data_IF_689182524134
#
_entry.id   IF_689182524134
#
_cell.length_a   1.000
_cell.length_b   1.000
_cell.length_c   1.000
_cell.angle_alpha   90.00
_cell.angle_beta   90.00
_cell.angle_gamma   90.00
#
_symmetry.space_group_name_H-M   'P 1'
#
loop_
_entity.id
_entity.type
_entity.pdbx_description
1 polymer ?
#
# COMPACT_ATOMS: atom_id res chain seq x y z
N UNK A 1 20.24 49.12 -26.06
CA UNK A 1 20.97 49.70 -24.81
C UNK A 1 19.93 49.95 -23.43
N UNK A 2 18.86 49.84 -23.25
CA UNK A 2 18.05 50.22 -21.83
C UNK A 2 18.70 48.91 -21.00
N UNK A 3 18.91 48.40 -21.06
CA UNK A 3 18.99 46.55 -20.77
C UNK A 3 20.90 46.72 -19.96
N UNK A 4 21.55 47.60 -20.57
CA UNK A 4 22.77 47.90 -20.30
C UNK A 4 23.15 49.02 -19.15
N UNK A 5 21.83 50.05 -19.52
CA UNK A 5 21.73 50.73 -18.73
C UNK A 5 21.24 50.47 -17.27
N UNK A 6 20.43 49.53 -17.40
CA UNK A 6 19.87 48.86 -15.56
C UNK A 6 20.64 47.89 -15.31
N UNK A 7 21.82 47.24 -15.84
CA UNK A 7 23.50 46.70 -15.35
C UNK A 7 23.95 47.63 -14.60
N UNK A 8 24.08 48.55 -15.32
CA UNK A 8 25.26 49.51 -14.69
C UNK A 8 24.72 50.46 -13.64
N UNK A 9 23.15 50.72 -13.43
CA UNK A 9 22.73 51.61 -12.24
C UNK A 9 22.71 50.47 -11.11
N UNK A 10 22.03 49.13 -11.49
CA UNK A 10 22.70 48.07 -10.09
C UNK A 10 24.28 47.89 -9.41
N UNK A 11 25.09 47.94 -10.18
CA UNK A 11 26.20 48.12 -10.07
C UNK A 11 26.66 49.38 -8.92
N UNK A 12 25.95 50.25 -9.22
CA UNK A 12 26.32 51.60 -8.19
C UNK A 12 25.86 51.61 -7.21
N UNK A 13 24.80 50.58 -6.42
CA UNK A 13 24.49 50.58 -5.38
C UNK A 13 24.73 49.77 -4.32
N UNK A 14 26.41 49.01 -4.86
CA UNK A 14 27.01 48.69 -4.11
C UNK A 14 27.93 49.06 -3.56
N UNK A 15 28.12 49.80 -2.26
CA UNK A 15 28.89 50.75 -1.91
C UNK A 15 30.63 50.23 -1.03
N UNK A 16 31.10 50.73 -1.45
CA UNK A 16 32.18 49.99 -0.33
C UNK A 16 32.44 49.42 1.01
N UNK A 17 31.48 50.65 2.04
CA UNK A 17 30.87 50.05 2.98
C UNK A 17 30.46 48.99 3.44
N UNK A 18 29.40 48.30 2.19
CA UNK A 18 28.80 47.05 2.17
C UNK A 18 29.36 45.59 2.23
N UNK A 19 30.87 46.18 1.04
CA UNK A 19 31.88 45.40 1.22
C UNK A 19 33.16 44.84 2.29
N UNK A 20 33.40 46.00 3.20
CA UNK A 20 33.99 46.25 4.27
C UNK A 20 33.65 45.59 5.73
N UNK A 21 32.15 46.04 5.73
CA UNK A 21 31.61 45.01 6.63
C UNK A 21 31.15 44.00 6.86
N UNK A 22 31.86 42.81 5.90
CA UNK A 22 31.89 40.96 5.92
C UNK A 22 30.63 41.06 4.81
N UNK A 23 29.97 41.62 4.19
CA UNK A 23 28.76 41.37 3.39
C UNK A 23 29.10 40.28 2.29
N UNK A 24 28.95 39.17 1.94
CA UNK A 24 29.51 38.49 1.17
C UNK A 24 28.37 38.62 -0.11
N UNK A 25 28.65 39.06 -1.31
CA UNK A 25 27.83 39.23 -2.62
C UNK A 25 28.24 37.97 -3.77
N UNK A 26 27.66 36.86 -4.36
CA UNK A 26 27.60 35.57 -4.89
C UNK A 26 26.43 35.89 -5.94
N UNK A 27 26.99 35.88 -7.24
CA UNK A 27 26.21 35.64 -8.18
C UNK A 27 25.88 34.26 -8.41
N UNK A 28 24.19 33.87 -8.30
CA UNK A 28 23.79 32.70 -8.31
C UNK A 28 23.02 32.64 -9.55
N UNK A 29 22.77 31.43 -10.06
CA UNK A 29 21.00 30.81 -10.69
C UNK A 29 20.26 30.29 -9.66
N UNK A 30 19.26 30.58 -9.61
CA UNK A 30 18.37 29.76 -8.93
C UNK A 30 19.31 29.90 -7.33
N UNK A 31 19.40 30.81 -6.83
CA UNK A 31 20.30 31.46 -5.38
C UNK A 31 21.01 29.81 -5.06
N UNK A 32 21.56 28.94 -5.71
CA UNK A 32 22.88 28.51 -5.74
C UNK A 32 22.11 27.41 -4.92
N UNK A 33 20.80 27.49 -5.26
CA UNK A 33 20.43 25.57 -4.99
C UNK A 33 20.12 24.75 -6.22
N UNK A 34 20.64 23.76 -5.53
CA UNK A 34 20.89 22.21 -6.84
C UNK A 34 19.21 21.34 -6.96
N UNK A 35 18.36 22.55 -7.43
CA UNK A 35 16.92 22.02 -7.71
C UNK A 35 16.71 20.42 -7.60
N UNK A 36 17.51 19.27 -8.18
CA UNK A 36 17.40 18.06 -8.39
C UNK A 36 17.39 17.67 -6.47
N UNK A 37 17.91 18.44 -5.58
CA UNK A 37 18.19 18.02 -4.12
C UNK A 37 17.47 18.80 -3.35
N UNK A 38 17.31 19.77 -3.55
CA UNK A 38 16.61 20.55 -3.01
C UNK A 38 15.36 21.42 -3.04
N UNK A 39 14.56 20.71 -4.09
CA UNK A 39 13.11 21.05 -4.46
C UNK A 39 12.26 19.92 -3.42
N UNK A 40 13.17 18.81 -3.59
CA UNK A 40 12.32 17.23 -2.89
C UNK A 40 11.99 17.79 -1.45
N UNK A 41 13.33 18.97 -0.81
CA UNK A 41 13.01 19.12 0.43
C UNK A 41 12.25 20.08 1.32
N UNK A 42 12.12 21.23 0.32
CA UNK A 42 11.37 22.28 0.51
C UNK A 42 9.83 21.81 0.00
N UNK A 43 9.19 20.76 -0.79
CA UNK A 43 8.00 20.39 -1.05
C UNK A 43 7.84 19.53 0.41
N UNK A 44 8.23 18.54 0.99
CA UNK A 44 8.76 18.43 2.55
C UNK A 44 8.42 19.76 3.47
N UNK A 45 9.11 20.52 3.62
CA UNK A 45 8.77 21.27 4.47
C UNK A 45 7.33 21.96 4.43
N UNK A 46 6.98 22.41 3.45
CA UNK A 46 5.70 22.57 3.15
C UNK A 46 4.48 21.61 3.46
N UNK A 47 4.97 20.81 3.20
CA UNK A 47 3.95 19.10 3.70
C UNK A 47 4.08 19.56 5.39
N UNK A 48 4.91 19.27 5.87
CA UNK A 48 4.89 19.12 7.17
C UNK A 48 4.41 20.59 7.88
N UNK A 49 4.08 21.51 7.05
CA UNK A 49 4.03 23.04 7.52
C UNK A 49 4.87 24.23 8.50
N UNK A 50 5.68 23.47 8.07
CA UNK A 50 7.19 24.72 8.34
C UNK A 50 7.74 25.44 7.31
N UNK A 51 7.10 25.86 6.37
CA UNK A 51 6.92 26.58 5.59
C UNK A 51 5.50 27.03 4.68
N UNK A 52 5.42 28.33 5.03
CA UNK A 52 3.95 28.66 4.60
C UNK A 52 4.00 29.20 3.01
N UNK A 53 3.20 28.57 1.95
CA UNK A 53 3.66 29.21 0.48
C UNK A 53 2.86 30.67 0.09
N UNK A 54 1.48 30.74 0.79
CA UNK A 54 0.11 31.56 0.91
C UNK A 54 1.33 32.92 0.53
N UNK A 55 1.84 33.70 1.34
CA UNK A 55 2.13 34.70 0.80
C UNK A 55 3.03 34.62 -0.58
N UNK A 56 3.73 34.11 -0.77
CA UNK A 56 4.40 34.16 -2.44
C UNK A 56 3.26 34.00 -3.40
N UNK A 57 1.55 33.71 -3.59
CA UNK A 57 1.10 33.53 -4.51
C UNK A 57 0.28 34.98 -4.33
N UNK A 58 0.52 36.03 -5.00
CA UNK A 58 -0.12 37.21 -5.23
C UNK A 58 -1.11 37.16 -5.90
N UNK A 59 -1.55 36.66 -6.60
CA UNK A 59 -2.42 36.39 -7.72
C UNK A 59 -3.33 35.15 -8.38
N UNK A 60 -4.31 34.91 -8.01
CA UNK A 60 -5.37 33.72 -8.21
C UNK A 60 -5.71 33.86 -9.32
N UNK A 61 -5.62 33.24 -9.93
CA UNK A 61 -6.56 33.35 -12.20
C UNK A 61 -7.36 32.63 -12.18
N UNK A 62 -8.83 32.51 -12.93
CA UNK A 62 -9.38 31.11 -13.31
C UNK A 62 -9.34 30.89 -14.57
N UNK A 63 -9.29 29.66 -15.18
CA UNK A 63 -9.05 29.50 -16.64
C UNK A 63 -8.36 30.16 -17.31
N UNK A 64 -7.79 29.36 -18.24
CA UNK A 64 -6.84 29.30 -19.26
C UNK A 64 -6.61 30.34 -20.45
N UNK A 65 -8.27 31.11 -20.24
CA UNK A 65 -8.75 32.04 -21.49
C UNK A 65 -7.84 33.04 -20.20
N UNK A 66 -7.55 33.28 -19.23
CA UNK A 66 -7.17 34.43 -18.77
C UNK A 66 -5.89 34.18 -18.44
N UNK A 67 -4.70 33.61 -18.81
CA UNK A 67 -3.48 33.61 -18.81
C UNK A 67 -2.85 35.19 -19.09
N UNK A 68 -3.13 35.96 -20.02
CA UNK A 68 -2.85 37.21 -20.41
C UNK A 68 -2.35 38.03 -19.31
N UNK A 69 -3.43 38.09 -18.43
CA UNK A 69 -3.96 38.94 -17.03
C UNK A 69 -2.81 38.60 -16.00
N UNK A 70 -2.07 37.23 -16.32
CA UNK A 70 -0.93 36.88 -15.31
C UNK A 70 0.47 37.45 -15.80
N UNK A 71 0.24 37.51 -16.98
CA UNK A 71 1.70 38.05 -17.94
C UNK A 71 1.46 39.80 -17.62
N UNK A 72 0.21 40.60 -17.67
CA UNK A 72 0.78 41.95 -17.49
C UNK A 72 0.48 42.04 -15.92
N UNK A 73 0.56 41.41 -14.80
CA UNK A 73 0.48 41.93 -13.48
C UNK A 73 2.53 41.53 -13.32
N UNK A 74 2.83 40.32 -14.32
CA UNK A 74 4.05 40.36 -13.93
C UNK A 74 4.42 41.02 -14.58
N UNK A 75 4.20 41.70 -15.69
CA UNK A 75 5.23 42.83 -16.25
C UNK A 75 5.01 44.05 -15.59
N UNK A 76 4.15 44.23 -14.51
CA UNK A 76 3.25 45.71 -13.98
C UNK A 76 4.17 45.37 -12.95
N UNK A 77 5.04 44.68 -12.28
CA UNK A 77 5.56 44.39 -11.29
C UNK A 77 4.86 44.47 -9.92
N UNK A 78 3.50 44.10 -10.21
CA UNK A 78 2.56 44.02 -9.04
C UNK A 78 2.13 42.51 -8.63
N UNK A 79 2.69 41.36 -9.00
CA UNK A 79 2.91 40.15 -8.91
C UNK A 79 4.31 39.39 -8.71
N UNK A 80 4.19 38.89 -7.44
CA UNK A 80 5.04 37.93 -6.98
C UNK A 80 5.24 36.64 -7.89
N UNK A 81 4.15 36.08 -8.03
CA UNK A 81 3.35 35.04 -8.34
C UNK A 81 2.14 34.49 -8.82
N UNK A 82 1.37 34.38 -9.83
CA UNK A 82 0.39 33.92 -10.41
C UNK A 82 0.16 32.31 -10.52
N UNK A 83 -0.76 32.22 -9.87
CA UNK A 83 -1.73 30.59 -10.14
C UNK A 83 -2.58 30.59 -11.04
N UNK A 84 -2.84 29.96 -11.73
CA UNK A 84 -3.60 29.96 -12.93
C UNK A 84 -4.36 28.60 -13.12
N UNK A 85 -5.85 28.55 -12.40
CA UNK A 85 -6.89 27.12 -11.99
C UNK A 85 -6.95 27.17 -13.36
N UNK A 86 -6.83 25.95 -13.82
CA UNK A 86 -6.90 25.61 -15.46
C UNK A 86 -8.22 24.74 -15.43
N UNK A 87 -8.72 24.24 -14.23
CA UNK A 87 -9.62 23.29 -14.04
C UNK A 87 -10.57 24.31 -12.73
N UNK A 88 -12.17 24.47 -12.85
CA UNK A 88 -12.72 24.46 -11.78
C UNK A 88 -12.23 23.34 -10.73
N UNK A 89 -12.12 23.27 -9.31
CA UNK A 89 -12.14 22.55 -8.43
C UNK A 89 -13.00 21.41 -8.24
N UNK A 90 -13.64 20.93 -9.03
CA UNK A 90 -14.53 20.31 -9.16
C UNK A 90 -14.00 18.55 -9.71
N UNK A 91 -12.49 18.63 -9.26
CA UNK A 91 -11.97 17.34 -8.72
C UNK A 91 -12.88 16.86 -7.53
N UNK A 92 -13.59 15.76 -7.68
CA UNK A 92 -13.73 15.55 -5.93
C UNK A 92 -12.50 15.52 -5.29
N UNK A 93 -12.90 16.05 -4.30
CA UNK A 93 -11.96 15.62 -3.13
C UNK A 93 -11.56 14.47 -2.86
N UNK A 94 -10.94 13.52 -4.15
CA UNK A 94 -10.04 12.22 -3.76
C UNK A 94 -9.24 12.92 -2.90
N UNK A 95 -9.39 13.02 -1.55
CA UNK A 95 -8.66 13.15 -0.56
C UNK A 95 -7.24 12.04 -0.86
N UNK A 96 -6.16 12.77 -1.02
CA UNK A 96 -4.60 12.55 -1.17
C UNK A 96 -4.87 11.71 -0.47
N UNK A 97 -3.65 10.72 -0.11
CA UNK A 97 -3.97 9.76 0.94
C UNK A 97 -3.07 10.92 1.52
N UNK A 98 -3.04 10.87 3.33
CA UNK A 98 -2.72 11.55 3.95
C UNK A 98 -1.14 10.84 4.77
N UNK A 99 -0.17 10.72 4.58
CA UNK A 99 0.71 10.39 4.88
C UNK A 99 1.19 10.32 6.67
N UNK A 100 0.63 9.18 7.12
CA UNK A 100 0.83 9.39 8.57
C UNK A 100 2.17 8.94 9.34
N UNK A 101 3.16 8.21 8.67
CA UNK A 101 4.41 8.30 9.33
C UNK A 101 5.15 7.70 8.16
N UNK A 102 6.50 7.86 8.23
CA UNK A 102 7.89 8.07 6.96
C UNK A 102 9.17 7.31 7.56
N UNK A 103 9.43 5.98 7.96
CA UNK A 103 10.34 5.66 8.80
C UNK A 103 11.51 4.63 7.59
N UNK A 104 12.94 5.28 7.93
CA UNK A 104 13.68 4.43 7.57
C UNK A 104 13.98 3.08 7.92
N UNK A 105 14.03 1.97 7.57
CA UNK A 105 14.03 0.61 7.70
C UNK A 105 15.43 0.40 6.63
N UNK A 106 15.69 -0.96 7.21
CA UNK A 106 17.28 -1.70 6.35
C UNK A 106 16.62 -1.94 4.97
N UNK A 107 17.28 -1.42 4.04
CA UNK A 107 16.70 -1.37 2.77
C UNK A 107 15.79 -0.83 1.93
N UNK A 108 14.98 0.04 3.02
CA UNK A 108 14.07 0.91 1.91
C UNK A 108 13.22 1.97 3.21
N UNK A 109 12.17 2.39 2.93
CA UNK A 109 11.28 3.25 3.98
C UNK A 109 9.89 2.48 4.24
N UNK A 110 9.49 2.48 5.26
CA UNK A 110 8.10 2.02 5.57
C UNK A 110 7.04 3.64 5.72
N UNK A 111 6.38 3.43 5.02
CA UNK A 111 5.41 4.46 4.38
C UNK A 111 4.10 4.34 5.65
N UNK A 112 3.40 5.22 5.76
CA UNK A 112 1.69 4.53 6.53
C UNK A 112 1.06 5.66 6.03
N UNK A 113 -0.46 5.35 5.09
CA UNK A 113 -1.19 6.46 4.98
C UNK A 113 -2.59 6.34 5.62
N UNK A 114 -3.19 7.18 5.76
CA UNK A 114 -5.13 7.03 5.61
C UNK A 114 -5.44 7.49 4.23
N UNK A 115 -6.62 7.16 3.46
CA UNK A 115 -7.16 7.60 2.98
C UNK A 115 -8.52 7.52 3.06
N UNK A 116 -9.62 8.11 2.10
CA UNK A 116 -11.26 7.41 2.10
C UNK A 116 -11.18 6.51 0.89
N UNK A 117 -11.94 5.32 1.46
CA UNK A 117 -11.86 4.47 0.44
C UNK A 117 -13.29 4.00 -0.20
N UNK A 118 -13.65 3.92 -1.50
CA UNK A 118 -14.65 3.87 -1.97
C UNK A 118 -14.95 3.22 -2.29
N UNK A 119 -14.75 1.85 -1.96
CA UNK A 119 -15.16 0.44 -1.80
C UNK A 119 -15.89 0.23 -0.20
N UNK A 120 -14.70 0.67 0.44
CA UNK A 120 -15.47 0.64 2.31
C UNK A 120 -16.30 1.85 2.57
N UNK A 121 -16.64 3.09 1.79
CA UNK A 121 -16.88 4.34 2.46
C UNK A 121 -16.69 4.66 3.48
N UNK A 122 -15.59 4.52 3.99
CA UNK A 122 -14.81 5.39 5.36
C UNK A 122 -13.41 5.58 5.11
N UNK A 123 -12.78 5.93 5.89
CA UNK A 123 -11.38 5.97 5.90
C UNK A 123 -10.29 4.75 6.34
N UNK A 124 -9.95 4.58 5.40
CA UNK A 124 -8.74 3.00 5.88
C UNK A 124 -7.38 3.55 5.92
N UNK A 125 -6.71 2.70 6.43
CA UNK A 125 -5.13 2.07 6.20
C UNK A 125 -4.36 1.40 5.69
N UNK A 126 -3.23 2.18 5.40
CA UNK A 126 -2.30 0.90 4.47
C UNK A 126 -1.07 1.20 4.54
N UNK A 127 -0.07 0.58 4.96
CA UNK A 127 1.50 0.81 4.75
C UNK A 127 1.91 0.16 3.85
N UNK A 128 2.99 0.88 3.51
CA UNK A 128 3.49 0.17 2.30
C UNK A 128 5.15 0.27 2.48
N UNK A 129 5.96 -0.77 2.26
CA UNK A 129 7.12 -0.62 2.10
C UNK A 129 8.09 -0.25 1.12
N UNK A 130 8.95 0.73 0.70
CA UNK A 130 9.68 0.67 -0.90
C UNK A 130 11.10 0.29 -0.12
N UNK A 131 11.68 -0.45 -0.84
CA UNK A 131 12.89 -0.42 -1.59
C UNK A 131 13.46 0.71 -1.98
N UNK A 132 14.57 0.34 -1.31
CA UNK A 132 16.05 1.74 -2.19
C UNK A 132 16.13 1.68 -3.98
N UNK A 133 16.12 2.23 -4.20
CA UNK A 133 16.83 1.85 -5.57
C UNK A 133 18.24 2.30 -5.60
N UNK A 134 19.17 1.60 -6.08
CA UNK A 134 20.92 1.95 -6.11
C UNK A 134 20.91 3.02 -7.22
N UNK A 135 20.18 3.09 -8.09
CA UNK A 135 20.41 3.81 -9.51
C UNK A 135 18.76 4.49 -9.90
N UNK A 136 18.57 5.54 -10.30
CA UNK A 136 17.14 6.11 -10.80
C UNK A 136 16.63 5.16 -12.10
N UNK A 137 17.42 4.63 -12.52
CA UNK A 137 17.64 3.59 -13.73
C UNK A 137 16.70 2.37 -13.60
N UNK A 138 17.02 1.75 -12.02
CA UNK A 138 16.34 0.87 -11.83
C UNK A 138 14.96 0.48 -11.88
N UNK A 139 14.20 -0.14 -13.32
CA UNK A 139 12.98 -1.50 -12.94
C UNK A 139 12.32 -0.56 -11.54
N UNK A 140 10.99 -0.61 -11.76
CA UNK A 140 9.98 -0.32 -10.87
C UNK A 140 9.52 -1.64 -10.24
N UNK A 141 9.83 -1.87 -8.96
CA UNK A 141 9.90 -2.57 -7.75
C UNK A 141 8.81 -3.09 -8.23
N UNK A 142 8.59 -4.67 -8.15
CA UNK A 142 7.10 -5.49 -8.48
C UNK A 142 6.88 -5.53 -6.85
N UNK A 143 4.83 -5.66 -6.71
CA UNK A 143 4.51 -5.59 -5.58
C UNK A 143 3.82 -6.62 -4.74
N UNK A 144 4.05 -7.08 -3.90
CA UNK A 144 3.78 -7.85 -2.78
C UNK A 144 2.69 -7.60 -1.71
N UNK A 145 1.14 -8.26 -1.59
CA UNK A 145 0.66 -7.34 -0.51
C UNK A 145 0.23 -8.85 0.31
N UNK A 146 0.77 -8.36 1.59
CA UNK A 146 0.59 -9.22 3.33
C UNK A 146 -0.49 -8.66 3.36
N UNK A 147 -1.13 -9.45 4.04
CA UNK A 147 -2.59 -9.74 4.25
C UNK A 147 -2.49 -10.27 6.03
N UNK A 148 -3.52 -9.42 7.11
CA UNK A 148 -3.00 -9.66 8.47
C UNK A 148 -4.14 -10.84 8.93
N UNK A 149 -3.90 -11.38 9.91
CA UNK A 149 -4.68 -12.18 10.35
C UNK A 149 -5.93 -11.47 11.29
N UNK A 150 -6.43 -11.92 12.09
CA UNK A 150 -7.74 -11.56 12.78
C UNK A 150 -7.15 -10.52 14.06
N UNK A 151 -7.70 -9.63 14.23
CA UNK A 151 -7.42 -8.28 15.26
C UNK A 151 -6.38 -7.65 15.07
N UNK A 152 -5.86 -7.88 13.89
CA UNK A 152 -4.46 -7.35 13.48
C UNK A 152 -5.18 -5.72 12.69
N UNK A 153 -3.89 -4.75 12.75
CA UNK A 153 -3.95 -4.06 11.50
C UNK A 153 -3.19 -3.48 10.57
N UNK A 154 -2.68 -3.02 9.33
CA UNK A 154 -1.53 -2.38 8.66
C UNK A 154 -0.25 -2.78 9.69
N UNK A 155 -0.18 -2.16 10.96
CA UNK A 155 1.12 -2.52 11.71
C UNK A 155 1.45 -3.54 12.47
N UNK A 156 0.49 -4.74 12.72
CA UNK A 156 1.30 -5.86 12.97
C UNK A 156 2.15 -7.05 12.43
N UNK A 157 1.42 -6.77 10.98
CA UNK A 157 3.23 -7.41 10.54
C UNK A 157 4.47 -6.95 10.09
N UNK A 158 3.92 -5.67 9.84
CA UNK A 158 4.94 -4.93 9.49
C UNK A 158 5.95 -4.23 10.30
N UNK A 159 5.79 -4.65 11.76
CA UNK A 159 6.81 -4.18 13.03
C UNK A 159 6.92 -5.60 13.55
N UNK A 160 6.32 -7.06 13.39
CA UNK A 160 6.69 -7.63 14.07
C UNK A 160 7.14 -9.05 12.62
N UNK A 161 7.20 -9.05 11.38
CA UNK A 161 7.26 -10.34 10.52
C UNK A 161 8.65 -10.29 9.76
N UNK A 162 9.28 -9.35 10.55
CA UNK A 162 11.14 -9.23 9.87
C UNK A 162 11.43 -9.27 8.56
N UNK A 163 10.18 -8.67 7.66
CA UNK A 163 10.32 -8.79 6.40
C UNK A 163 11.42 -7.72 5.92
N UNK A 164 11.54 -6.77 6.32
CA UNK A 164 12.61 -5.45 5.62
C UNK A 164 13.82 -5.89 4.84
N UNK A 165 14.78 -6.58 5.60
CA UNK A 165 15.89 -6.84 4.73
C UNK A 165 15.75 -7.96 4.23
N UNK A 166 15.13 -8.64 3.89
CA UNK A 166 15.21 -9.70 2.86
C UNK A 166 14.69 -9.41 1.38
N UNK A 167 13.10 -8.05 1.90
CA UNK A 167 12.27 -7.47 0.75
C UNK A 167 13.22 -6.26 0.25
N UNK A 168 13.91 -6.20 0.98
CA UNK A 168 14.71 -4.39 0.52
C UNK A 168 16.06 -5.27 -0.67
N UNK A 169 16.66 -6.56 0.25
CA UNK A 169 17.86 -6.99 -0.95
C UNK A 169 17.69 -7.37 -2.12
N UNK A 170 15.91 -7.97 -2.30
CA UNK A 170 15.58 -8.21 -3.99
C UNK A 170 14.98 -7.15 -4.23
N UNK A 171 14.55 -6.27 -3.95
CA UNK A 171 13.85 -4.84 -4.58
C UNK A 171 12.17 -5.58 -4.40
N UNK A 172 11.85 -5.46 -3.00
CA UNK A 172 10.75 -6.09 -3.73
C UNK A 172 9.60 -5.09 -2.58
N UNK A 173 8.48 -4.05 -3.28
CA UNK A 173 7.77 -3.49 -2.17
C UNK A 173 7.05 -3.90 -1.33
N UNK A 174 6.63 -3.98 -0.59
CA UNK A 174 5.69 -4.60 0.62
C UNK A 174 4.32 -3.88 1.02
N UNK A 175 3.15 -4.24 0.55
CA UNK A 175 1.74 -3.43 1.13
C UNK A 175 1.58 -4.23 1.98
N UNK A 176 0.90 -3.60 2.99
CA UNK A 176 -0.07 -3.99 4.66
C UNK A 176 -1.27 -3.17 4.27
N UNK A 177 -2.68 -3.87 4.21
CA UNK A 177 -3.95 -3.07 4.30
C UNK A 177 -4.23 -3.05 5.53
N UNK A 178 -5.29 -2.33 6.46
CA UNK A 178 -5.69 -2.70 7.52
C UNK A 178 -6.79 -3.67 7.18
N UNK A 179 -7.47 -4.93 8.21
CA UNK A 179 -8.11 -6.17 7.98
C UNK A 179 -9.01 -6.02 7.94
N UNK A 180 -9.77 -4.82 8.48
CA UNK A 180 -11.37 -4.07 8.23
C UNK A 180 -11.57 -2.34 8.24
N UNK A 181 -13.02 -1.72 8.04
CA UNK A 181 -13.07 -1.14 8.21
C UNK A 181 -12.69 -0.48 9.89
N UNK A 182 -12.53 0.91 9.83
CA UNK A 182 -12.43 1.44 11.24
C UNK A 182 -13.02 2.72 11.07
N UNK A 183 -13.40 3.20 12.45
CA UNK A 183 -14.31 4.23 12.69
C UNK A 183 -15.65 4.91 11.99
N UNK A 184 -16.34 3.45 11.83
CA UNK A 184 -17.23 3.46 11.39
C UNK A 184 -18.40 2.84 12.64
N UNK A 185 -19.67 3.61 12.41
CA UNK A 185 -20.68 2.92 13.57
C UNK A 185 -21.56 2.07 13.61
N UNK A 186 -21.34 0.42 13.70
CA UNK A 186 -22.33 -0.79 13.08
C UNK A 186 -22.63 -1.12 14.46
N UNK A 187 -23.57 -1.00 15.34
CA UNK A 187 -24.18 -1.66 16.62
C UNK A 187 -23.25 -3.56 16.29
N UNK A 188 -22.63 -3.64 17.39
CA UNK A 188 -22.22 -5.07 17.84
C UNK A 188 -20.50 -5.16 16.38
N UNK A 189 -20.59 -4.22 16.22
CA UNK A 189 -18.91 -4.71 15.01
C UNK A 189 -17.99 -4.82 16.29
N UNK A 190 -17.59 -4.44 17.51
CA UNK A 190 -17.17 -4.89 18.91
C UNK A 190 -16.98 -5.52 19.63
N UNK A 191 -18.40 -6.12 19.17
CA UNK A 191 -18.47 -7.26 20.10
C UNK A 191 -17.71 -8.20 20.12
N UNK A 192 -16.85 -8.95 19.51
CA UNK A 192 -16.36 -9.93 19.61
C UNK A 192 -14.90 -10.09 18.51
N UNK A 193 -14.43 -10.59 19.04
CA UNK A 193 -12.50 -10.47 18.33
C UNK A 193 -12.77 -11.13 16.91
N UNK A 194 -13.52 -11.94 16.52
CA UNK A 194 -13.33 -12.89 15.24
C UNK A 194 -14.76 -12.66 14.16
N UNK A 195 -15.18 -10.92 14.55
CA UNK A 195 -16.38 -10.56 13.71
C UNK A 195 -16.64 -9.13 13.70
N UNK A 196 -16.52 -8.53 12.80
CA UNK A 196 -16.60 -6.44 12.76
C UNK A 196 -14.97 -6.21 12.98
N UNK A 197 -14.87 -4.96 13.58
CA UNK A 197 -13.11 -4.97 14.05
C UNK A 197 -12.32 -5.74 13.68
N UNK A 198 -11.19 -6.09 12.56
CA UNK A 198 -9.94 -6.78 12.69
C UNK A 198 -10.07 -8.03 12.21
N UNK A 199 -11.82 -8.23 11.40
CA UNK A 199 -12.49 -9.60 11.33
C UNK A 199 -13.25 -9.59 9.97
N UNK A 200 -12.93 -8.59 8.88
CA UNK A 200 -12.74 -8.55 7.60
C UNK A 200 -13.09 -9.57 6.68
N UNK A 201 -12.69 -10.76 7.08
CA UNK A 201 -12.37 -12.01 6.23
C UNK A 201 -12.59 -11.71 4.79
N UNK A 202 -11.84 -10.66 4.46
CA UNK A 202 -11.23 -9.96 3.06
C UNK A 202 -12.45 -10.52 1.64
N UNK A 203 -13.82 -10.52 2.66
CA UNK A 203 -15.15 -10.46 1.56
C UNK A 203 -15.74 -9.27 0.96
N UNK A 204 -16.53 -9.42 0.73
CA UNK A 204 -17.98 -8.41 0.24
C UNK A 204 -19.10 -8.78 0.68
N UNK A 205 -19.40 -8.05 2.06
CA UNK A 205 -20.60 -8.43 2.47
C UNK A 205 -21.64 -7.88 1.90
N UNK A 206 -22.76 -9.07 1.98
CA UNK A 206 -24.16 -8.81 1.49
C UNK A 206 -25.07 -8.37 1.83
N UNK A 207 -25.04 -8.54 3.55
CA UNK A 207 -25.99 -8.51 4.59
C UNK A 207 -26.31 -7.01 4.71
N UNK A 208 -27.21 -6.21 4.88
CA UNK A 208 -27.66 -4.76 4.79
C UNK A 208 -26.77 -4.65 6.44
N UNK A 209 -27.03 -4.60 6.69
CA UNK A 209 -26.20 -4.30 8.06
C UNK A 209 -24.39 -3.70 8.05
N UNK A 210 -24.03 -4.64 7.00
CA UNK A 210 -22.45 -4.36 7.35
C UNK A 210 -21.81 -4.64 5.63
N UNK A 211 -22.78 -4.23 4.56
CA UNK A 211 -22.54 -4.15 3.11
C UNK A 211 -22.05 -3.22 2.49
N UNK A 212 -22.42 -2.08 3.49
CA UNK A 212 -22.39 -0.73 3.31
C UNK A 212 -21.10 -0.42 3.16
N UNK A 213 -19.96 -0.94 4.39
CA UNK A 213 -18.41 -0.84 4.83
C UNK A 213 -17.54 -2.26 4.73
N UNK A 214 -18.24 -3.13 5.30
CA UNK A 214 -17.67 -4.29 4.70
C UNK A 214 -17.18 -5.02 3.37
N UNK A 215 -16.28 -4.08 2.38
CA UNK A 215 -16.12 -4.56 1.41
C UNK A 215 -14.76 -4.96 1.03
N UNK A 216 -14.11 -5.57 1.53
CA UNK A 216 -12.42 -5.68 2.25
C UNK A 216 -11.61 -6.46 0.85
N UNK A 217 -12.72 -7.22 0.00
CA UNK A 217 -12.01 -7.65 -0.92
C UNK A 217 -12.15 -6.69 -2.32
N UNK A 218 -13.31 -6.36 -2.36
CA UNK A 218 -12.54 -4.88 -3.51
C UNK A 218 -11.92 -4.51 -3.63
N UNK A 219 -11.64 -3.57 -2.35
CA UNK A 219 -10.61 -3.06 -1.15
C UNK A 219 -9.36 -3.35 -1.74
N UNK A 220 -8.91 -5.02 -1.00
CA UNK A 220 -7.17 -5.08 -1.53
C UNK A 220 -7.51 -5.53 -2.45
N UNK A 221 -8.51 -6.39 -3.54
CA UNK A 221 -8.13 -6.57 -5.07
C UNK A 221 -8.52 -5.53 -5.92
N UNK A 222 -8.76 -4.51 -5.91
CA UNK A 222 -9.29 -3.18 -6.91
C UNK A 222 -8.66 -1.93 -6.66
N UNK A 223 -9.01 -1.72 -5.25
CA UNK A 223 -8.76 0.05 -5.11
C UNK A 223 -7.48 -0.11 -4.63
N UNK A 224 -7.10 -0.80 -3.46
CA UNK A 224 -5.81 -0.25 -2.68
C UNK A 224 -4.88 -0.68 -4.23
N UNK A 225 -4.93 -1.49 -4.98
CA UNK A 225 -3.70 -1.78 -5.92
C UNK A 225 -3.62 -0.55 -6.56
N UNK A 226 -4.71 -0.25 -7.17
CA UNK A 226 -4.55 1.15 -8.38
C UNK A 226 -4.25 1.97 -7.42
N UNK A 227 -4.39 2.51 -6.00
CA UNK A 227 -3.90 3.62 -5.47
C UNK A 227 -2.61 3.48 -5.20
N UNK A 228 -1.90 2.07 -5.10
CA UNK A 228 -0.45 1.89 -4.71
C UNK A 228 0.20 2.12 -5.78
N UNK A 229 -0.39 1.73 -7.55
CA UNK A 229 -0.12 2.14 -8.86
C UNK A 229 0.00 3.57 -8.66
N UNK A 230 -0.50 4.36 -8.30
CA UNK A 230 -0.81 5.64 -8.75
C UNK A 230 0.00 6.47 -7.85
N UNK A 231 0.59 6.21 -7.15
CA UNK A 231 1.04 6.82 -5.82
C UNK A 231 2.51 6.78 -5.67
N UNK A 232 3.17 5.59 -6.08
CA UNK A 232 4.20 4.53 -5.67
C UNK A 232 5.60 4.84 -7.16
N UNK A 233 5.75 4.56 -7.05
CA UNK A 233 6.99 4.00 -8.24
C UNK A 233 7.11 2.79 -8.22
N UNK A 234 6.40 1.52 -8.37
CA UNK A 234 5.93 0.59 -8.23
C UNK A 234 5.82 -0.11 -9.70
N UNK A 235 6.06 -1.55 -9.97
CA UNK A 235 5.43 -2.24 -11.45
C UNK A 235 3.83 -3.13 -10.67
N UNK A 236 2.87 -2.22 -10.61
CA UNK A 236 1.82 -2.80 -10.41
C UNK A 236 1.15 -4.09 -11.18
N UNK A 237 1.70 -4.39 -12.40
CA UNK A 237 1.35 -5.53 -13.45
C UNK A 237 1.85 -6.56 -13.11
N UNK A 238 3.29 -6.54 -12.02
CA UNK A 238 4.30 -7.74 -11.44
C UNK A 238 3.73 -8.00 -9.73
N UNK A 239 2.72 -8.82 -9.82
CA UNK A 239 2.00 -8.51 -8.04
C UNK A 239 1.86 -10.05 -7.68
N UNK A 240 2.31 -10.37 -6.26
CA UNK A 240 1.99 -11.39 -5.93
C UNK A 240 1.27 -11.32 -4.55
N UNK A 241 1.22 -12.22 -3.56
CA UNK A 241 0.43 -12.10 -2.44
C UNK A 241 0.52 -13.10 -1.60
N UNK A 242 0.61 -12.66 0.04
CA UNK A 242 0.98 -13.25 0.87
C UNK A 242 -0.36 -13.04 2.00
N UNK A 243 -0.46 -14.17 3.48
CA UNK A 243 -1.31 -13.99 4.52
C UNK A 243 -0.43 -14.59 5.57
N UNK A 244 -1.07 -14.55 6.86
CA UNK A 244 -1.52 -14.91 7.74
C UNK A 244 -2.72 -15.30 9.05
N UNK A 245 -3.00 -16.40 9.02
CA UNK A 245 -4.09 -16.93 9.50
C UNK A 245 -5.72 -16.90 8.64
N UNK A 246 -6.62 -15.45 9.03
CA UNK A 246 -7.44 -14.95 8.10
C UNK A 246 -6.92 -14.38 7.24
N UNK A 247 -5.96 -13.86 7.00
CA UNK A 247 -5.35 -12.85 5.78
C UNK A 247 -4.49 -14.09 4.59
N UNK A 248 -4.03 -15.04 4.99
CA UNK A 248 -4.00 -16.44 4.35
C UNK A 248 -4.83 -16.60 3.72
N UNK A 249 -6.06 -16.97 4.28
CA UNK A 249 -7.35 -16.92 3.73
C UNK A 249 -7.64 -15.78 2.77
N UNK A 250 -7.74 -14.50 3.22
CA UNK A 250 -7.55 -13.83 2.44
C UNK A 250 -6.59 -13.66 0.84
N UNK A 251 -5.46 -14.09 1.11
CA UNK A 251 -4.29 -14.30 -0.09
C UNK A 251 -4.80 -15.30 -1.03
N UNK A 252 -5.24 -16.56 -0.22
CA UNK A 252 -5.61 -17.71 -1.29
C UNK A 252 -6.91 -17.71 -2.25
N UNK A 253 -7.57 -17.01 -1.21
CA UNK A 253 -9.34 -16.77 -2.03
C UNK A 253 -8.57 -15.14 -3.44
N UNK A 254 -8.15 -14.40 -3.32
CA UNK A 254 -7.65 -13.27 -3.72
C UNK A 254 -6.88 -13.78 -5.30
N UNK A 255 -6.09 -15.04 -5.03
CA UNK A 255 -5.65 -15.56 -6.27
C UNK A 255 -6.33 -16.68 -6.85
N UNK A 256 -7.77 -17.26 -6.30
CA UNK A 256 -8.60 -18.62 -6.71
C UNK A 256 -9.51 -17.45 -7.50
N UNK A 257 -10.50 -16.21 -6.89
CA UNK A 257 -11.10 -15.59 -7.61
C UNK A 257 -10.59 -14.44 -8.84
N UNK A 258 -9.35 -14.64 -9.05
CA UNK A 258 -8.56 -13.55 -10.10
C UNK A 258 -7.41 -14.68 -10.86
N UNK A 259 -7.97 -15.68 -11.33
CA UNK A 259 -6.96 -16.15 -12.33
C UNK A 259 -5.99 -15.21 -13.31
N UNK A 260 -4.49 -15.54 -13.47
CA UNK A 260 -3.69 -14.55 -13.50
C UNK A 260 -3.48 -13.41 -13.00
N UNK A 261 -3.89 -12.99 -11.98
CA UNK A 261 -3.85 -11.75 -11.46
C UNK A 261 -1.96 -11.92 -10.71
N UNK A 262 -1.68 -12.73 -9.65
CA UNK A 262 -0.94 -13.30 -8.56
C UNK A 262 -0.14 -14.08 -9.65
N UNK A 263 1.16 -13.57 -9.49
CA UNK A 263 1.98 -14.72 -10.56
C UNK A 263 2.97 -15.97 -9.40
N UNK A 264 2.56 -15.48 -7.75
CA UNK A 264 2.51 -16.45 -6.71
C UNK A 264 1.98 -16.08 -5.70
N UNK A 265 1.42 -17.19 -4.73
CA UNK A 265 0.64 -17.02 -3.37
C UNK A 265 1.80 -17.57 -2.25
N UNK A 266 1.74 -16.84 -1.24
CA UNK A 266 2.42 -17.65 0.33
C UNK A 266 0.75 -17.59 1.09
N UNK A 267 1.23 -18.19 2.35
CA UNK A 267 0.39 -18.34 3.41
C UNK A 267 0.99 -18.73 4.56
N UNK A 268 0.78 -18.20 5.57
CA UNK A 268 1.07 -19.04 7.06
C UNK A 268 -0.25 -18.93 8.03
N UNK A 269 0.01 -20.83 8.25
CA UNK A 269 -1.15 -21.22 9.00
C UNK A 269 -2.58 -20.72 8.65
N UNK A 270 -2.90 -20.66 7.49
CA UNK A 270 -4.21 -19.92 6.56
C UNK A 270 -5.63 -20.70 7.03
N UNK A 271 -6.63 -19.75 7.14
CA UNK A 271 -8.19 -20.33 6.85
C UNK A 271 -7.82 -21.19 5.66
N UNK A 272 -8.36 -22.28 5.83
CA UNK A 272 -8.56 -23.20 4.24
C UNK A 272 -9.54 -23.84 4.15
N UNK A 273 -10.54 -24.07 5.19
CA UNK A 273 -11.61 -23.92 4.63
C UNK A 273 -12.72 -23.80 5.39
N UNK A 274 -13.03 -22.16 5.36
CA UNK A 274 -13.82 -21.61 6.16
C UNK A 274 -15.66 -21.95 6.25
N UNK A 275 -16.01 -22.62 5.58
CA UNK A 275 -17.23 -23.36 4.93
C UNK A 275 -17.48 -24.73 6.39
N UNK A 276 -16.09 -24.93 6.35
CA UNK A 276 -16.20 -25.93 8.16
C UNK A 276 -15.24 -25.47 8.86
N UNK A 277 -15.23 -24.42 9.18
CA UNK A 277 -15.11 -24.02 10.56
C UNK A 277 -15.36 -22.81 11.07
N UNK A 278 -15.83 -23.14 12.62
CA UNK A 278 -16.39 -21.91 13.20
C UNK A 278 -16.16 -20.35 13.12
N UNK A 279 -15.20 -20.06 13.11
CA UNK A 279 -14.84 -18.93 12.16
C UNK A 279 -15.57 -18.42 11.22
N UNK A 280 -15.28 -19.45 10.15
CA UNK A 280 -15.77 -18.78 8.63
C UNK A 280 -17.19 -19.18 8.47
N UNK A 281 -17.95 -20.10 9.50
CA UNK A 281 -19.02 -20.21 9.58
C UNK A 281 -20.01 -19.25 10.42
N UNK A 282 -19.25 -18.38 11.38
CA UNK A 282 -19.89 -17.06 11.92
C UNK A 282 -19.57 -16.02 10.81
N UNK A 283 -18.68 -16.07 10.31
CA UNK A 283 -17.89 -14.62 9.18
C UNK A 283 -19.54 -14.76 8.37
N UNK A 284 -19.43 -15.26 7.81
CA UNK A 284 -20.54 -16.12 6.57
C UNK A 284 -21.67 -15.76 6.62
N UNK A 285 -21.84 -16.20 7.81
CA UNK A 285 -23.26 -16.36 8.27
C UNK A 285 -23.79 -14.68 8.31
N UNK A 286 -22.95 -14.03 9.14
CA UNK A 286 -22.64 -12.69 9.33
C UNK A 286 -22.85 -11.75 8.37
N UNK A 287 -21.97 -11.97 7.19
CA UNK A 287 -22.08 -11.14 6.47
C UNK A 287 -22.23 -11.29 5.27
N UNK A 288 -22.75 -12.85 4.86
CA UNK A 288 -23.33 -13.07 3.84
C UNK A 288 -24.61 -13.45 4.02
N UNK A 289 -24.97 -13.52 4.98
CA UNK A 289 -26.24 -14.29 5.55
C UNK A 289 -26.73 -15.86 5.38
N UNK A 290 -25.80 -16.23 4.87
CA UNK A 290 -25.58 -17.91 5.00
C UNK A 290 -24.03 -18.80 4.40
N UNK A 291 -23.74 -19.88 5.46
CA UNK A 291 -22.18 -20.63 5.27
C UNK A 291 -22.09 -21.04 3.90
N UNK A 292 -23.14 -21.36 3.12
CA UNK A 292 -23.76 -21.75 1.48
C UNK A 292 -23.09 -20.38 0.84
N UNK A 293 -23.58 -19.49 0.95
CA UNK A 293 -23.32 -17.93 0.17
C UNK A 293 -21.67 -17.97 0.62
N UNK A 294 -20.78 -18.16 1.09
CA UNK A 294 -19.55 -18.19 1.87
C UNK A 294 -18.47 -19.15 0.90
N UNK A 295 -19.32 -19.90 0.10
CA UNK A 295 -18.28 -21.19 -0.73
C UNK A 295 -17.47 -20.43 -1.82
N UNK A 296 -18.10 -19.00 -2.54
CA UNK A 296 -17.44 -18.25 -3.12
C UNK A 296 -16.11 -17.74 -2.83
N UNK A 297 -15.69 -17.43 -1.05
CA UNK A 297 -14.57 -17.43 -0.56
C UNK A 297 -14.11 -18.12 0.24
N UNK A 298 -14.43 -19.42 -0.21
CA UNK A 298 -13.44 -20.66 0.09
C UNK A 298 -13.10 -21.25 -0.28
N UNK A 299 -11.41 -21.35 -0.27
CA UNK A 299 -10.15 -21.65 -1.35
C UNK A 299 -10.46 -23.33 -1.49
N UNK A 300 -10.89 -23.94 -0.52
CA UNK A 300 -11.08 -25.36 -0.48
C UNK A 300 -12.14 -25.68 -1.85
N UNK A 301 -13.15 -25.26 -1.63
CA UNK A 301 -14.35 -24.79 -2.80
C UNK A 301 -13.55 -24.03 -4.04
N UNK A 302 -13.11 -23.11 -4.17
CA UNK A 302 -12.53 -22.49 -5.39
C UNK A 302 -11.61 -23.21 -5.94
N UNK A 303 -10.28 -24.03 -5.13
CA UNK A 303 -9.46 -24.45 -6.09
C UNK A 303 -9.74 -26.13 -6.69
N UNK A 304 -11.23 -26.19 -6.86
CA UNK A 304 -11.48 -27.61 -7.68
C UNK A 304 -11.76 -27.53 -8.77
N UNK A 305 -12.04 -26.18 -9.42
CA UNK A 305 -12.76 -25.48 -10.76
C UNK A 305 -11.90 -24.23 -11.11
N UNK A 306 -10.66 -24.07 -10.69
CA UNK A 306 -9.54 -23.39 -10.75
C UNK A 306 -8.97 -23.66 -12.55
N UNK A 307 -9.08 -22.83 -13.27
CA UNK A 307 -7.85 -23.03 -14.61
C UNK A 307 -6.67 -23.46 -14.72
N UNK A 308 -6.44 -24.51 -15.10
CA UNK A 308 -5.30 -24.81 -15.03
C UNK A 308 -4.14 -24.15 -15.52
N UNK A 309 -4.21 -23.37 -16.93
CA UNK A 309 -3.37 -22.25 -17.18
C UNK A 309 -3.18 -21.18 -16.38
N UNK A 310 -3.86 -20.99 -15.16
CA UNK A 310 -3.97 -19.97 -14.14
C UNK A 310 -2.95 -20.05 -13.12
N UNK A 311 -2.84 -21.40 -12.86
CA UNK A 311 -1.95 -21.96 -11.93
C UNK A 311 -0.84 -21.22 -11.53
N UNK A 312 -0.80 -20.69 -9.96
CA UNK A 312 0.33 -19.86 -9.88
C UNK A 312 1.02 -20.58 -8.89
N UNK A 313 2.55 -20.86 -8.36
CA UNK A 313 2.73 -21.84 -7.08
C UNK A 313 2.43 -21.35 -5.77
N UNK A 314 1.92 -22.00 -4.73
CA UNK A 314 1.43 -21.69 -3.54
C UNK A 314 2.10 -22.43 -2.70
N UNK A 315 2.85 -21.54 -1.62
CA UNK A 315 3.17 -22.15 -0.70
C UNK A 315 2.87 -21.57 0.58
N UNK A 316 2.61 -23.13 1.77
CA UNK A 316 2.02 -22.71 2.93
C UNK A 316 2.68 -23.56 3.78
N UNK A 317 3.29 -22.69 4.97
CA UNK A 317 3.73 -23.15 5.75
C UNK A 317 2.84 -23.37 7.33
N UNK A 318 2.94 -24.13 8.12
CA UNK A 318 2.13 -24.67 9.02
C UNK A 318 2.28 -24.67 10.43
N UNK A 319 2.47 -24.16 11.15
CA UNK A 319 2.76 -24.77 12.63
C UNK A 319 2.25 -26.26 13.30
N UNK A 320 3.00 -27.06 13.93
CA UNK A 320 2.25 -28.09 14.38
C UNK A 320 1.66 -28.46 15.50
N UNK A 321 2.43 -27.08 16.22
CA UNK A 321 2.28 -27.04 17.74
C UNK A 321 0.56 -25.57 17.50
N UNK A 322 0.37 -25.25 16.16
CA UNK A 322 -0.81 -24.29 16.15
C UNK A 322 -1.94 -24.83 16.90
N UNK A 323 -2.92 -24.84 17.99
CA UNK A 323 -3.81 -24.80 18.62
C UNK A 323 -4.99 -24.46 17.73
N UNK A 324 -4.80 -23.65 16.70
CA UNK A 324 -6.11 -23.76 15.38
C UNK A 324 -5.95 -24.22 14.51
N UNK A 325 -4.78 -25.72 14.55
CA UNK A 325 -4.29 -26.36 13.09
C UNK A 325 -5.70 -27.57 12.89
N UNK A 326 -6.39 -27.98 13.86
CA UNK A 326 -7.54 -29.07 14.45
C UNK A 326 -8.68 -28.27 13.64
N UNK A 327 -9.18 -27.06 14.48
CA UNK A 327 -10.38 -26.92 13.98
C UNK A 327 -10.77 -25.90 13.46
N UNK A 328 -9.91 -24.81 13.38
CA UNK A 328 -9.98 -23.88 12.46
C UNK A 328 -9.59 -23.80 10.44
N UNK A 329 -8.10 -24.43 10.83
CA UNK A 329 -6.99 -23.57 9.71
C UNK A 329 -7.20 -24.90 8.66
N UNK A 330 -7.61 -26.05 8.93
CA UNK A 330 -7.96 -27.46 8.11
C UNK A 330 -6.87 -27.01 6.78
N UNK A 331 -5.84 -27.30 6.45
CA UNK A 331 -4.79 -26.98 5.43
C UNK A 331 -4.98 -28.46 4.73
N UNK A 332 -5.33 -29.32 5.13
CA UNK A 332 -5.38 -30.65 4.31
C UNK A 332 -6.42 -30.72 3.59
N UNK A 333 -7.69 -29.94 4.16
CA UNK A 333 -9.25 -30.21 3.06
C UNK A 333 -8.16 -29.64 2.06
N UNK A 334 -7.70 -28.16 1.88
CA UNK A 334 -7.02 -27.64 0.48
C UNK A 334 -6.32 -28.15 -0.10
N UNK A 335 -5.50 -28.82 0.28
CA UNK A 335 -4.58 -29.66 -0.32
C UNK A 335 -4.71 -31.23 -1.03
N UNK A 336 -5.86 -31.60 -0.53
CA UNK A 336 -6.81 -32.73 -1.20
C UNK A 336 -7.49 -32.33 -2.24
N UNK A 337 -8.15 -31.29 -1.84
CA UNK A 337 -8.71 -30.50 -3.40
C UNK A 337 -8.24 -30.20 -4.19
N UNK A 338 -7.07 -29.56 -3.75
CA UNK A 338 -6.04 -28.92 -4.89
C UNK A 338 -5.64 -30.47 -5.63
N UNK A 339 -5.02 -31.66 -4.96
CA UNK A 339 -4.87 -32.99 -5.66
C UNK A 339 -5.74 -33.46 -6.39
N UNK A 340 -7.17 -33.48 -5.90
CA UNK A 340 -8.12 -34.14 -6.59
C UNK A 340 -8.48 -32.90 -8.08
N UNK A 341 -7.88 -31.99 -7.81
CA UNK A 341 -8.65 -30.92 -9.06
C UNK A 341 -7.45 -30.66 -10.00
N UNK A 342 -6.10 -31.32 -9.43
CA UNK A 342 -4.92 -31.29 -10.38
C UNK A 342 -4.19 -30.06 -10.74
N UNK A 343 -4.31 -29.53 -9.14
CA UNK A 343 -3.97 -28.20 -8.84
C UNK A 343 -2.45 -28.64 -8.22
N UNK A 344 -0.98 -28.39 -9.17
CA UNK A 344 -0.02 -29.45 -8.71
C UNK A 344 0.55 -28.11 -8.22
N UNK A 345 1.13 -27.02 -8.08
CA UNK A 345 2.17 -26.05 -7.54
C UNK A 345 2.07 -25.42 -6.48
N UNK A 346 1.20 -26.42 -5.46
CA UNK A 346 0.80 -26.22 -3.91
C UNK A 346 2.44 -27.42 -3.63
N UNK A 347 2.38 -26.35 -2.31
CA UNK A 347 4.07 -26.97 -1.39
C UNK A 347 2.87 -26.73 0.11
N UNK A 348 2.82 -27.50 0.62
CA UNK A 348 2.59 -27.65 2.50
C UNK A 348 3.42 -28.33 3.21
N UNK A 349 4.06 -26.94 4.00
CA UNK A 349 5.24 -27.46 4.81
C UNK A 349 4.68 -27.31 5.96
N UNK A 350 4.95 -28.58 6.96
CA UNK A 350 4.48 -28.89 8.15
C UNK A 350 5.56 -27.93 9.25
N UNK A 351 5.98 -27.75 9.91
CA UNK A 351 6.96 -26.87 10.94
C UNK A 351 6.60 -27.65 12.00
N UNK A 352 7.74 -28.44 12.59
CA UNK A 352 7.36 -29.17 13.87
C UNK A 352 7.62 -27.91 15.09
N UNK A 353 7.14 -27.95 16.06
CA UNK A 353 6.51 -27.67 17.57
C UNK A 353 6.16 -26.25 17.32
N UNK A 354 6.21 -25.17 16.15
CA UNK A 354 5.55 -23.74 16.19
C UNK A 354 4.35 -23.69 15.96
N UNK A 355 4.04 -22.73 16.40
CA UNK A 355 2.59 -22.23 16.88
C UNK A 355 1.95 -21.22 15.84
N UNK A 356 1.18 -20.68 16.21
CA UNK A 356 0.59 -19.22 15.40
C UNK A 356 0.81 -17.93 15.29
N UNK A 357 2.14 -17.63 16.22
CA UNK A 357 2.57 -16.28 16.48
C UNK A 357 3.41 -16.08 15.56
N UNK A 358 3.46 -14.87 16.02
CA UNK A 358 4.60 -13.85 15.07
C UNK A 358 6.42 -14.22 15.21
N UNK A 359 6.76 -14.97 16.02
CA UNK A 359 7.94 -15.82 15.98
C UNK A 359 7.84 -17.04 14.94
N UNK A 360 6.75 -17.79 14.68
CA UNK A 360 6.55 -18.55 13.72
C UNK A 360 6.93 -17.83 12.20
N UNK A 361 6.45 -16.97 12.39
CA UNK A 361 6.06 -16.11 10.94
C UNK A 361 7.41 -15.55 10.80
N UNK A 362 7.93 -14.79 11.44
CA UNK A 362 9.63 -14.47 11.00
C UNK A 362 10.37 -14.93 11.16
N UNK A 363 10.37 -16.66 11.58
CA UNK A 363 11.53 -17.67 11.12
C UNK A 363 11.14 -18.38 9.76
N UNK A 364 10.01 -17.63 9.32
CA UNK A 364 10.27 -18.40 7.68
C UNK A 364 9.66 -17.27 7.15
N UNK A 365 9.46 -15.81 7.10
CA UNK A 365 9.99 -14.96 6.23
C UNK A 365 10.27 -14.94 5.37
N UNK A 366 11.80 -15.40 5.51
CA UNK A 366 12.82 -15.17 4.42
C UNK A 366 12.45 -15.92 3.20
N UNK A 367 12.15 -17.27 3.50
CA UNK A 367 11.66 -18.29 2.71
C UNK A 367 10.37 -18.06 1.63
N UNK A 368 9.37 -17.28 2.71
CA UNK A 368 8.40 -16.28 1.31
C UNK A 368 8.82 -15.98 0.71
N UNK A 369 9.52 -14.60 1.30
CA UNK A 369 10.16 -13.50 0.38
C UNK A 369 10.72 -13.97 -0.70
N UNK A 370 11.43 -14.83 -0.50
CA UNK A 370 12.23 -15.73 -1.73
C UNK A 370 11.42 -16.54 -2.45
N UNK A 371 10.74 -17.24 -2.29
CA UNK A 371 9.70 -17.96 -2.92
C UNK A 371 8.21 -16.76 -4.16
N UNK A 372 8.25 -15.65 -3.28
CA UNK A 372 7.83 -14.55 -4.03
C UNK A 372 8.73 -13.62 -5.30
N UNK A 373 9.97 -13.53 -4.89
CA UNK A 373 11.21 -13.26 -5.62
C UNK A 373 11.35 -13.64 -6.61
N UNK A 374 11.45 -15.06 -6.71
CA UNK A 374 11.81 -16.07 -7.60
C UNK A 374 10.59 -16.30 -9.06
N UNK A 375 9.36 -15.87 -8.31
CA UNK A 375 7.89 -15.96 -8.92
C UNK A 375 8.11 -14.58 -9.92
N UNK A 376 8.50 -13.31 -9.26
CA UNK A 376 8.26 -12.23 -9.84
C UNK A 376 9.61 -11.74 -10.65
N UNK A 377 10.66 -12.52 -10.69
CA UNK A 377 11.65 -12.55 -12.12
C UNK A 377 12.65 -11.82 -11.13
N UNK A 378 12.62 -11.46 -9.58
CA UNK A 378 13.74 -10.67 -8.93
C UNK A 378 14.59 -11.66 -7.96
N UNK A 379 15.94 -10.78 -7.95
CA UNK A 379 16.91 -11.61 -7.02
C UNK A 379 17.85 -10.64 -6.28
N UNK A 380 18.25 -11.15 -5.30
CA UNK A 380 19.34 -10.73 -4.53
C UNK A 380 20.01 -9.47 -5.14
N UNK A 381 19.79 -8.66 -5.20
CA UNK A 381 21.12 -7.55 -5.47
C UNK A 381 22.38 -7.73 -4.69
N UNK A 382 23.79 -8.67 -5.13
CA UNK A 382 24.62 -8.25 -4.73
C UNK A 382 25.45 -7.37 -4.49
#
# INVERSE_FOLDING_TARGET
>A
MLEILQLFLLIHLITIEQLVTGRNWKGTAFGGWKSRTEVPRLVQSVMRGEMDLKPFITHKIEGLENVNKSIEALHGGTCLRAVIQIAKNEMPKADLPVLKSNVKLEGGWMKQFQHWSEACQCDMTFSIFVPERKNRSDPDPPVLYYLSGLTCTDENARTKAHFAQEAGSVGLAVVFPDTSPRGVTIEGQDDSYDFGSGAGFYLNATSSKWSKHYKMYDYVTKELPELVSKLFPVDGKRVSIMGHSMGGHGALISHLKNPGKYVSVSAFSPICNPTKCAWGEKAFTGYLGSVEAGKEYDATELIRNFPKVHQAPILIDQGTADGFLANQLLPKNLTSAAAAAGYMPINLRMQPGYDHSYYFISTFMKDHIQHHATALGVRAKL
#
